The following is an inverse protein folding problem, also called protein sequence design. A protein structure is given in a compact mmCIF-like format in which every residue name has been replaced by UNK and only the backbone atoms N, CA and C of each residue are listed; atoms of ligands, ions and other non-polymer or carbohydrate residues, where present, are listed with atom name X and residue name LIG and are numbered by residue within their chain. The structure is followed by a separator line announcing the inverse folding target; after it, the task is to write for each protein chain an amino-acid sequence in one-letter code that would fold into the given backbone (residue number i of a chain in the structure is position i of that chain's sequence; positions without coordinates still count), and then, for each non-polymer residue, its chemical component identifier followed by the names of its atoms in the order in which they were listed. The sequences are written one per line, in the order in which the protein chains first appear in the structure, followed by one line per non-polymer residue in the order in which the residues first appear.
data_IF_539685967747
#
_entry.id   IF_539685967747
#
_cell.length_a   1.000
_cell.length_b   1.000
_cell.length_c   1.000
_cell.angle_alpha   90.00
_cell.angle_beta   90.00
_cell.angle_gamma   90.00
#
_symmetry.space_group_name_H-M   'P 1'
#
loop_
_entity.id
_entity.type
_entity.pdbx_description
1 polymer ?
#
# COMPACT_ATOMS: atom_id res chain seq x y z
N UNK A 1 -14.04 18.79 105.12
CA UNK A 1 -12.97 18.84 104.42
C UNK A 1 -13.27 19.46 102.84
N UNK A 2 -14.21 20.51 102.61
CA UNK A 2 -12.88 21.48 101.95
C UNK A 2 -12.09 21.35 100.91
N UNK A 3 -11.97 21.96 99.48
CA UNK A 3 -11.63 22.75 98.80
C UNK A 3 -10.59 21.56 97.84
N UNK A 4 -10.31 21.64 96.41
CA UNK A 4 -10.95 22.75 95.41
C UNK A 4 -10.48 22.34 94.05
N UNK A 5 -11.29 22.90 92.78
CA UNK A 5 -11.03 22.90 91.64
C UNK A 5 -9.91 22.52 90.93
N UNK A 6 -9.86 21.96 89.40
CA UNK A 6 -9.13 22.89 88.69
C UNK A 6 -9.44 21.76 87.34
N UNK A 7 -9.89 22.58 86.36
CA UNK A 7 -9.56 23.22 84.41
C UNK A 7 -10.02 21.54 83.95
N UNK A 8 -10.29 21.72 82.75
CA UNK A 8 -11.03 22.77 81.58
C UNK A 8 -10.97 21.93 80.00
N UNK A 9 -11.79 21.36 79.62
CA UNK A 9 -12.06 21.22 77.97
C UNK A 9 -13.14 20.48 77.16
N UNK A 10 -14.11 20.90 77.16
CA UNK A 10 -14.87 20.90 75.84
C UNK A 10 -14.36 21.41 74.61
N UNK A 11 -14.50 19.77 73.93
CA UNK A 11 -14.53 19.84 72.49
C UNK A 11 -15.47 18.79 71.40
N UNK A 12 -16.35 19.20 70.70
CA UNK A 12 -16.92 17.84 69.83
C UNK A 12 -16.53 17.78 68.43
N UNK A 13 -16.55 16.87 68.14
CA UNK A 13 -16.33 16.09 66.47
C UNK A 13 -17.42 14.93 66.28
N UNK A 14 -18.49 15.46 66.07
CA UNK A 14 -18.89 16.52 64.70
C UNK A 14 -17.96 15.87 63.43
N UNK A 15 -19.31 14.89 62.69
CA UNK A 15 -19.39 14.67 61.24
C UNK A 15 -18.26 14.31 60.61
N UNK A 16 -17.87 12.71 60.30
CA UNK A 16 -17.80 12.26 59.01
C UNK A 16 -18.44 11.92 58.29
N UNK A 17 -19.31 13.37 57.48
CA UNK A 17 -20.02 12.97 55.97
C UNK A 17 -19.19 13.54 55.04
N UNK A 18 -19.32 13.15 53.89
CA UNK A 18 -18.81 13.38 52.48
C UNK A 18 -17.17 13.98 52.45
N UNK A 19 -17.06 12.65 51.88
CA UNK A 19 -15.22 13.09 51.02
C UNK A 19 -15.79 12.24 49.62
N UNK A 20 -16.93 12.37 49.08
CA UNK A 20 -17.37 12.16 47.43
C UNK A 20 -16.67 13.22 46.72
N UNK A 21 -15.13 12.93 46.55
CA UNK A 21 -14.42 13.63 45.06
C UNK A 21 -15.69 14.09 44.08
N UNK A 22 -16.02 14.83 43.61
CA UNK A 22 -16.92 15.41 42.63
C UNK A 22 -15.96 14.73 41.73
N UNK A 23 -16.52 13.73 40.84
CA UNK A 23 -16.48 13.19 39.28
C UNK A 23 -16.51 14.29 38.56
N UNK A 24 -15.66 15.02 38.20
CA UNK A 24 -15.83 15.57 37.37
C UNK A 24 -15.56 14.90 35.47
N UNK A 25 -17.02 14.33 35.19
CA UNK A 25 -17.08 14.25 33.89
C UNK A 25 -16.50 15.49 32.90
N UNK A 26 -15.11 14.78 32.40
CA UNK A 26 -14.44 15.70 31.50
C UNK A 26 -15.35 15.56 30.33
N UNK A 27 -16.27 16.19 29.51
CA UNK A 27 -17.02 16.05 27.67
C UNK A 27 -15.62 16.05 27.03
N UNK A 28 -16.16 14.89 26.33
CA UNK A 28 -15.23 14.83 24.90
C UNK A 28 -15.13 15.68 24.45
N UNK A 29 -13.98 15.95 23.63
CA UNK A 29 -14.22 17.32 22.91
C UNK A 29 -14.64 17.05 21.46
N UNK A 30 -15.82 18.22 21.29
CA UNK A 30 -16.88 18.08 20.01
C UNK A 30 -16.14 17.63 18.66
N UNK A 31 -16.07 16.76 17.96
CA UNK A 31 -15.68 15.90 16.97
C UNK A 31 -16.10 17.33 16.12
N UNK A 32 -14.63 16.93 14.57
CA UNK A 32 -15.15 17.89 13.38
C UNK A 32 -16.10 17.41 12.67
N UNK A 33 -17.45 17.90 12.45
CA UNK A 33 -18.06 17.57 11.16
C UNK A 33 -17.38 17.43 9.59
N UNK A 34 -16.47 17.96 9.11
CA UNK A 34 -16.35 17.42 8.09
C UNK A 34 -14.87 15.78 7.87
N UNK A 35 -15.33 15.37 8.99
CA UNK A 35 -14.42 13.61 8.77
C UNK A 35 -15.27 12.71 8.43
N UNK A 36 -14.20 11.86 7.90
CA UNK A 36 -14.30 10.34 7.51
C UNK A 36 -15.24 9.59 8.96
N UNK A 37 -16.34 9.15 8.77
CA UNK A 37 -16.24 8.25 10.08
C UNK A 37 -16.18 6.58 10.05
N UNK A 38 -16.25 6.38 8.63
CA UNK A 38 -15.34 5.19 8.42
C UNK A 38 -15.31 4.81 6.95
N UNK A 39 -14.36 3.85 6.48
CA UNK A 39 -13.80 3.38 5.27
C UNK A 39 -13.54 1.99 5.28
N UNK A 40 -14.41 1.72 4.36
CA UNK A 40 -13.99 -0.34 4.26
C UNK A 40 -14.42 -0.35 2.89
N UNK A 41 -13.64 -1.91 1.94
CA UNK A 41 -13.49 -2.04 0.93
C UNK A 41 -14.48 -3.16 0.74
N UNK A 42 -15.56 -3.13 0.26
CA UNK A 42 -16.62 -3.92 0.14
C UNK A 42 -16.70 -5.16 -1.62
N UNK A 43 -16.14 -4.85 -2.36
CA UNK A 43 -16.33 -5.62 -3.67
C UNK A 43 -14.86 -6.80 -3.03
N UNK A 44 -14.65 -7.57 -2.15
CA UNK A 44 -14.52 -8.69 -1.67
C UNK A 44 -15.07 -9.87 -1.54
N UNK A 45 -14.96 -10.82 -1.70
CA UNK A 45 -15.39 -12.47 -1.42
C UNK A 45 -15.74 -12.69 0.07
N UNK A 46 -15.24 -12.12 1.11
CA UNK A 46 -15.53 -12.20 2.55
C UNK A 46 -15.41 -11.43 3.43
N UNK A 47 -15.36 -11.13 4.23
CA UNK A 47 -15.63 -9.89 4.71
C UNK A 47 -15.03 -8.53 4.34
N UNK A 48 -15.88 -7.48 4.35
CA UNK A 48 -15.16 -5.72 4.11
C UNK A 48 -13.84 -5.61 4.64
N UNK A 49 -12.69 -5.44 4.23
CA UNK A 49 -11.63 -4.77 4.39
C UNK A 49 -11.88 -3.21 5.26
N UNK A 50 -11.70 -2.88 6.35
CA UNK A 50 -11.44 -1.88 7.25
C UNK A 50 -10.14 -1.12 6.99
N UNK A 51 -10.69 0.11 6.72
CA UNK A 51 -9.52 1.43 6.73
C UNK A 51 -9.48 1.92 7.72
N UNK A 52 -8.31 1.87 8.17
CA UNK A 52 -7.72 2.90 9.50
C UNK A 52 -7.95 4.31 9.23
N UNK A 53 -8.61 5.28 9.67
CA UNK A 53 -8.59 6.52 9.95
C UNK A 53 -7.95 6.96 10.61
N UNK A 54 -7.31 8.23 10.37
CA UNK A 54 -6.64 9.26 10.85
C UNK A 54 -6.83 10.80 11.07
N UNK A 55 -7.94 11.80 11.66
CA UNK A 55 -8.29 12.84 11.01
C UNK A 55 -6.94 13.74 11.62
N UNK A 56 -6.31 13.27 12.37
CA UNK A 56 -4.80 14.61 12.42
C UNK A 56 -4.34 14.33 12.12
N UNK A 57 -3.89 13.23 10.78
CA UNK A 57 -2.66 13.30 9.65
C UNK A 57 -3.61 13.59 8.59
N UNK A 58 -4.81 13.55 8.66
CA UNK A 58 -5.72 13.76 7.08
C UNK A 58 -5.57 12.10 6.15
N UNK A 59 -5.35 11.05 7.15
CA UNK A 59 -5.12 9.82 6.34
C UNK A 59 -6.31 8.46 6.34
N UNK A 60 -5.73 7.83 5.29
CA UNK A 60 -7.08 6.26 5.29
C UNK A 60 -5.84 5.51 5.00
N UNK A 61 -5.48 4.53 5.74
CA UNK A 61 -4.63 3.35 5.56
C UNK A 61 -5.35 2.27 5.31
N UNK A 62 -5.17 1.45 4.01
CA UNK A 62 -5.98 0.73 3.79
C UNK A 62 -4.72 -0.94 3.33
N UNK A 63 -4.68 -1.92 4.08
CA UNK A 63 -4.25 -2.71 3.46
C UNK A 63 -4.55 -4.48 3.46
N UNK A 64 -4.59 -4.16 2.09
CA UNK A 64 -5.65 -5.62 1.03
C UNK A 64 -4.70 -6.92 1.11
N UNK A 65 -5.38 -7.59 1.70
CA UNK A 65 -5.01 -9.30 1.30
C UNK A 65 -4.68 -9.70 0.20
N UNK A 66 -3.28 -9.96 -0.44
CA UNK A 66 -3.03 -9.95 -2.06
C UNK A 66 -3.25 -11.00 -2.55
N UNK A 67 -4.07 -11.70 -1.91
CA UNK A 67 -4.54 -13.59 -2.63
C UNK A 67 -5.98 -13.27 -2.90
N UNK A 68 -6.40 -12.20 -2.63
CA UNK A 68 -7.41 -11.65 -3.95
C UNK A 68 -7.61 -10.93 -4.67
N UNK A 69 -6.12 -11.35 -5.26
CA UNK A 69 -6.40 -10.64 -6.58
C UNK A 69 -6.34 -9.32 -7.31
N UNK A 70 -7.35 -7.86 -6.34
CA UNK A 70 -7.91 -6.80 -6.45
C UNK A 70 -7.05 -5.98 -7.55
N UNK A 71 -7.25 -5.82 -8.72
CA UNK A 71 -6.55 -4.80 -9.39
C UNK A 71 -7.89 -3.39 -9.42
N UNK A 72 -8.95 -3.40 -8.79
CA UNK A 72 -9.88 -2.86 -8.32
C UNK A 72 -10.77 -2.46 -7.25
N UNK A 73 -10.52 -1.67 -6.46
CA UNK A 73 -11.89 -1.60 -5.35
C UNK A 73 -12.88 -0.50 -5.50
N UNK A 74 -13.27 -0.96 -4.00
CA UNK A 74 -14.77 -0.60 -3.66
C UNK A 74 -15.43 -0.02 -2.84
N UNK A 75 -14.95 1.79 -2.34
CA UNK A 75 -14.94 1.82 -1.13
C UNK A 75 -16.67 2.22 -0.56
N UNK A 76 -16.81 1.80 0.62
CA UNK A 76 -17.90 2.35 1.67
C UNK A 76 -17.55 3.55 2.59
N UNK A 77 -17.82 4.62 2.52
CA UNK A 77 -17.74 5.62 3.00
C UNK A 77 -18.57 6.05 3.73
N UNK A 78 -18.67 6.48 4.88
CA UNK A 78 -19.72 6.95 5.60
C UNK A 78 -18.82 8.34 6.01
N UNK A 79 -19.77 9.33 6.40
CA UNK A 79 -20.05 10.55 7.14
C UNK A 79 -20.31 11.35 7.38
N UNK A 80 -20.52 11.94 8.98
CA UNK A 80 -21.51 12.79 9.38
C UNK A 80 -22.73 13.58 8.47
N UNK A 81 -24.02 13.37 9.39
CA UNK A 81 -25.19 13.54 8.60
C UNK A 81 -24.84 14.76 8.19
N UNK A 82 -25.45 15.03 6.69
CA UNK A 82 -25.32 16.54 6.10
C UNK A 82 -24.06 16.69 5.41
N UNK A 83 -23.04 16.22 5.41
CA UNK A 83 -21.68 16.12 4.81
C UNK A 83 -21.68 15.28 3.62
N UNK A 84 -20.64 15.37 2.90
CA UNK A 84 -20.49 15.09 1.57
C UNK A 84 -18.87 14.55 1.14
N UNK A 85 -18.51 13.32 0.83
CA UNK A 85 -17.28 13.44 0.40
C UNK A 85 -17.25 13.21 -1.26
N UNK A 86 -16.53 13.24 -1.86
CA UNK A 86 -15.78 13.25 -3.37
C UNK A 86 -14.02 12.61 -2.91
N UNK A 87 -13.93 11.54 -3.95
CA UNK A 87 -15.00 10.78 -4.80
C UNK A 87 -15.99 10.31 -3.84
N UNK A 88 -16.77 10.21 -4.31
CA UNK A 88 -18.36 9.54 -3.31
C UNK A 88 -18.27 8.28 -3.37
N UNK A 89 -18.89 7.57 -1.79
CA UNK A 89 -18.96 6.57 -1.74
C UNK A 89 -19.41 5.56 -2.80
N UNK A 90 -18.75 4.40 -2.83
CA UNK A 90 -19.18 3.62 -4.17
C UNK A 90 -18.39 3.35 -5.32
N UNK A 91 -17.98 4.73 -5.48
CA UNK A 91 -17.57 4.67 -6.94
C UNK A 91 -15.85 3.90 -6.88
N UNK A 92 -15.89 3.48 -7.58
CA UNK A 92 -14.52 2.55 -7.86
C UNK A 92 -13.29 2.86 -8.41
N UNK A 93 -12.16 2.45 -7.75
CA UNK A 93 -10.84 2.76 -7.85
C UNK A 93 -10.54 1.69 -9.00
N UNK A 94 -10.12 2.14 -9.71
CA UNK A 94 -9.57 0.66 -10.40
C UNK A 94 -7.80 0.53 -10.70
N UNK A 95 -7.18 -0.02 -11.35
CA UNK A 95 -5.93 0.43 -11.87
C UNK A 95 -5.23 0.41 -10.46
N UNK A 96 -5.28 -0.16 -9.32
CA UNK A 96 -4.76 -0.02 -7.76
C UNK A 96 -3.69 -0.47 -7.82
N UNK A 97 -2.74 -1.51 -8.36
CA UNK A 97 -1.67 -2.29 -8.65
C UNK A 97 -0.71 -1.27 -8.89
N UNK A 98 -0.64 -0.58 -10.13
CA UNK A 98 -0.43 0.38 -10.59
C UNK A 98 0.15 1.63 -10.22
N UNK A 99 -0.98 1.62 -9.47
CA UNK A 99 -1.19 3.49 -8.54
C UNK A 99 -0.64 2.75 -7.29
N UNK A 100 -0.45 2.04 -6.73
CA UNK A 100 0.55 1.20 -5.50
C UNK A 100 1.57 1.34 -6.40
N UNK A 101 2.35 0.63 -7.50
CA UNK A 101 3.63 0.94 -7.99
C UNK A 101 4.21 2.20 -8.44
N UNK A 102 3.69 2.99 -8.75
CA UNK A 102 4.11 4.25 -9.32
C UNK A 102 3.56 5.50 -8.34
N UNK A 103 3.62 5.26 -7.15
CA UNK A 103 3.07 6.42 -6.15
C UNK A 103 1.98 7.41 -6.31
N UNK A 104 1.04 6.50 -7.03
CA UNK A 104 0.10 7.67 -7.23
C UNK A 104 -1.01 8.09 -6.21
N UNK A 105 -1.02 9.35 -5.71
CA UNK A 105 -1.72 9.75 -5.00
C UNK A 105 -3.11 9.77 -5.13
N UNK A 106 -3.69 9.10 -4.65
CA UNK A 106 -5.48 9.55 -3.97
C UNK A 106 -5.69 10.12 -3.04
N UNK A 107 -6.82 11.33 -2.71
CA UNK A 107 -7.51 12.21 -2.12
C UNK A 107 -8.57 12.01 -2.02
N UNK A 108 -9.36 11.93 -0.85
CA UNK A 108 -10.98 12.12 -0.91
C UNK A 108 -10.93 13.85 0.23
N UNK A 109 -12.52 14.45 -0.58
CA UNK A 109 -12.55 15.49 0.34
C UNK A 109 -13.81 15.40 1.26
N UNK A 110 -13.73 15.09 2.64
CA UNK A 110 -15.36 15.70 3.45
C UNK A 110 -15.45 17.29 3.14
N UNK A 111 -17.07 17.68 2.85
CA UNK A 111 -17.25 19.14 2.94
C UNK A 111 -18.37 18.88 3.83
N UNK A 112 -18.46 19.45 4.83
CA UNK A 112 -19.62 19.44 6.01
C UNK A 112 -20.58 20.36 5.81
N UNK A 113 -22.37 20.13 6.36
CA UNK A 113 -23.09 20.96 6.19
C UNK A 113 -22.77 22.62 6.21
N UNK A 114 -21.81 22.77 7.27
CA UNK A 114 -21.55 24.71 7.10
C UNK A 114 -20.53 25.10 6.20
N UNK A 115 -20.31 23.92 5.70
CA UNK A 115 -19.05 24.41 3.90
C UNK A 115 -17.38 23.98 4.65
N UNK A 116 -17.42 23.40 5.69
CA UNK A 116 -15.66 23.25 6.07
C UNK A 116 -15.19 21.65 5.65
N UNK A 117 -14.10 21.92 4.85
CA UNK A 117 -13.50 20.55 4.54
C UNK A 117 -12.14 20.26 4.81
N UNK A 118 -12.10 18.89 4.63
CA UNK A 118 -10.89 18.44 5.28
C UNK A 118 -9.91 17.13 4.26
N UNK A 119 -9.36 16.89 3.93
CA UNK A 119 -8.97 16.60 2.78
C UNK A 119 -8.44 14.91 3.41
N UNK A 120 -8.47 13.88 2.96
CA UNK A 120 -7.51 12.28 3.77
C UNK A 120 -6.83 12.13 2.10
N UNK A 121 -5.43 11.27 2.19
CA UNK A 121 -4.90 10.86 1.55
C UNK A 121 -5.32 9.42 1.86
N UNK A 122 -5.53 8.51 0.72
CA UNK A 122 -5.14 7.04 0.77
C UNK A 122 -4.30 6.43 0.45
N UNK A 123 -3.48 5.82 1.68
CA UNK A 123 -2.62 4.95 1.75
C UNK A 123 -2.93 3.68 1.91
N UNK A 124 -2.48 3.14 0.46
CA UNK A 124 -3.22 2.42 -0.36
C UNK A 124 -2.12 1.14 -0.43
N UNK A 125 -1.72 -0.01 0.73
CA UNK A 125 -1.09 -1.09 0.36
C UNK A 125 -1.40 -2.90 0.63
N UNK A 126 -0.69 -3.89 0.11
CA UNK A 126 -0.94 -4.79 0.38
C UNK A 126 0.16 -5.89 0.95
N UNK A 127 -0.53 -6.89 1.63
CA UNK A 127 -0.11 -7.78 2.62
C UNK A 127 0.99 -8.66 1.82
N UNK A 128 1.10 -8.62 0.09
CA UNK A 128 2.00 -9.21 -0.89
C UNK A 128 3.39 -8.68 0.21
N UNK A 129 4.33 -9.84 0.22
CA UNK A 129 5.62 -9.98 0.54
C UNK A 129 6.55 -9.17 -0.32
N UNK A 130 7.77 -8.63 0.18
CA UNK A 130 8.72 -8.17 -0.64
C UNK A 130 9.22 -9.44 -1.46
N UNK A 131 9.65 -9.45 -3.03
CA UNK A 131 10.40 -10.01 -3.96
C UNK A 131 11.50 -10.06 -3.92
N UNK A 132 11.95 -11.53 -4.14
CA UNK A 132 13.45 -11.39 -4.23
C UNK A 132 13.71 -11.92 -5.60
N UNK A 133 15.46 -11.62 -6.23
CA UNK A 133 15.21 -12.07 -7.57
C UNK A 133 17.01 -12.40 -7.58
N UNK A 134 16.90 -13.41 -8.15
CA UNK A 134 18.54 -14.15 -8.24
C UNK A 134 18.92 -13.47 -8.86
N UNK A 135 20.50 -13.09 -9.09
CA UNK A 135 20.98 -12.80 -10.48
C UNK A 135 21.61 -13.26 -11.46
N UNK A 136 20.93 -12.65 -12.64
CA UNK A 136 21.56 -13.09 -13.96
C UNK A 136 23.17 -13.36 -14.12
N UNK A 137 23.35 -12.65 -13.75
CA UNK A 137 25.20 -12.12 -13.60
C UNK A 137 25.69 -11.95 -12.21
N UNK A 138 26.31 -12.92 -12.38
CA UNK A 138 27.22 -13.10 -10.87
C UNK A 138 28.24 -11.71 -10.83
N UNK A 139 29.07 -11.86 -11.91
CA UNK A 139 30.61 -10.59 -12.26
C UNK A 139 29.19 -9.33 -13.27
N UNK A 140 29.72 -8.30 -12.18
CA UNK A 140 29.07 -7.12 -12.83
C UNK A 140 30.51 -6.40 -14.31
N UNK A 141 31.54 -7.46 -13.81
CA UNK A 141 32.54 -7.05 -15.42
C UNK A 141 32.77 -7.87 -16.29
N UNK A 142 32.06 -8.84 -16.04
CA UNK A 142 31.86 -9.91 -16.80
C UNK A 142 30.18 -10.57 -17.21
N UNK A 143 29.46 -9.26 -17.78
CA UNK A 143 27.78 -9.76 -17.61
C UNK A 143 27.49 -11.24 -18.22
N UNK A 144 26.22 -11.58 -17.60
CA UNK A 144 25.44 -13.01 -18.59
C UNK A 144 25.33 -12.02 -19.86
N UNK A 145 25.46 -12.35 -21.05
CA UNK A 145 25.04 -12.02 -22.44
C UNK A 145 23.52 -12.42 -22.72
N UNK A 146 22.37 -11.78 -23.29
CA UNK A 146 21.20 -11.87 -23.57
C UNK A 146 20.87 -11.76 -25.13
N UNK A 147 20.78 -12.73 -25.72
CA UNK A 147 20.94 -12.38 -27.37
C UNK A 147 19.62 -12.02 -27.92
N UNK A 148 19.34 -10.98 -28.62
CA UNK A 148 18.33 -10.21 -29.27
C UNK A 148 17.01 -11.72 -30.05
N UNK A 149 15.88 -11.59 -29.75
CA UNK A 149 14.77 -12.28 -30.72
C UNK A 149 14.80 -11.89 -32.14
N UNK A 150 14.61 -12.84 -33.02
CA UNK A 150 14.12 -12.25 -34.34
C UNK A 150 13.12 -12.58 -34.72
N UNK A 151 11.93 -12.02 -34.12
CA UNK A 151 10.51 -12.43 -34.33
C UNK A 151 9.80 -13.01 -36.01
N UNK A 152 10.88 -11.79 -36.63
CA UNK A 152 10.88 -12.03 -38.11
C UNK A 152 10.73 -13.22 -39.20
N UNK A 153 12.01 -13.92 -38.16
CA UNK A 153 12.44 -15.06 -38.62
C UNK A 153 12.05 -16.15 -37.60
N UNK A 154 11.02 -16.38 -36.71
CA UNK A 154 10.38 -17.01 -35.20
C UNK A 154 11.99 -17.88 -34.74
N UNK A 155 13.01 -16.68 -34.65
CA UNK A 155 13.83 -16.98 -33.38
C UNK A 155 13.95 -16.26 -32.46
N UNK A 156 13.81 -17.25 -31.37
CA UNK A 156 13.39 -16.82 -30.13
C UNK A 156 14.49 -16.68 -29.09
N UNK A 157 14.89 -15.86 -28.30
CA UNK A 157 15.97 -16.35 -27.53
C UNK A 157 15.20 -16.03 -26.06
N UNK A 158 14.78 -17.26 -24.91
CA UNK A 158 14.33 -16.68 -23.84
C UNK A 158 15.28 -17.25 -22.58
N UNK A 159 14.98 -16.13 -21.39
CA UNK A 159 15.98 -16.16 -20.48
C UNK A 159 14.71 -16.27 -19.09
N UNK A 160 14.93 -17.00 -17.72
CA UNK A 160 14.01 -16.83 -16.81
C UNK A 160 14.80 -16.29 -15.87
N UNK A 161 14.13 -15.35 -14.84
CA UNK A 161 14.46 -14.83 -14.12
C UNK A 161 13.80 -16.17 -12.77
N UNK A 162 14.52 -16.44 -11.66
CA UNK A 162 14.02 -17.30 -10.47
C UNK A 162 14.06 -16.23 -9.06
N UNK A 163 13.21 -16.22 -8.32
CA UNK A 163 13.31 -15.38 -7.07
C UNK A 163 12.18 -16.31 -6.47
N UNK A 164 11.56 -15.05 -5.03
CA UNK A 164 10.50 -15.84 -4.48
C UNK A 164 9.59 -14.80 -4.44
N UNK A 165 7.99 -14.91 -4.09
CA UNK A 165 7.29 -13.89 -3.67
C UNK A 165 6.50 -13.86 -5.21
N UNK A 166 6.67 -14.32 -5.93
CA UNK A 166 6.18 -14.22 -7.34
C UNK A 166 4.62 -14.06 -6.86
N UNK A 167 3.65 -13.24 -7.98
CA UNK A 167 2.17 -13.64 -8.22
C UNK A 167 1.93 -14.03 -9.17
N UNK A 168 1.82 -15.47 -9.34
CA UNK A 168 1.55 -16.49 -10.35
C UNK A 168 0.48 -15.45 -11.46
N UNK A 169 0.25 -15.98 -12.87
CA UNK A 169 -0.50 -15.23 -13.68
C UNK A 169 -1.86 -15.49 -13.38
N UNK A 170 -2.32 -14.46 -13.53
CA UNK A 170 -3.71 -14.32 -13.66
C UNK A 170 -4.61 -13.72 -14.79
N UNK A 171 -4.68 -14.56 -15.82
CA UNK A 171 -5.19 -14.32 -17.03
C UNK A 171 -6.28 -13.24 -16.85
N UNK A 172 -7.11 -14.05 -16.28
CA UNK A 172 -8.72 -13.30 -16.47
C UNK A 172 -8.51 -11.99 -15.66
N UNK A 173 -8.00 -11.26 -14.65
CA UNK A 173 -7.75 -10.45 -14.09
C UNK A 173 -6.62 -9.39 -14.52
N UNK A 174 -6.48 -9.92 -15.75
CA UNK A 174 -4.77 -9.12 -16.28
C UNK A 174 -3.75 -8.67 -15.39
N UNK A 175 -3.15 -9.54 -14.76
CA UNK A 175 -2.28 -9.45 -13.28
C UNK A 175 -1.03 -10.41 -13.75
N UNK A 176 -0.22 -9.84 -14.62
CA UNK A 176 1.11 -10.06 -15.55
C UNK A 176 2.08 -9.38 -14.42
N UNK A 177 3.43 -10.34 -14.64
CA UNK A 177 4.76 -9.70 -14.32
C UNK A 177 4.92 -9.40 -15.40
N UNK A 178 5.98 -8.19 -14.87
CA UNK A 178 6.65 -7.85 -15.87
C UNK A 178 8.06 -7.78 -15.79
N UNK A 179 8.89 -7.73 -16.64
CA UNK A 179 10.16 -7.21 -16.75
C UNK A 179 10.84 -6.31 -17.25
N UNK A 180 11.38 -5.76 -16.66
CA UNK A 180 11.68 -3.80 -17.49
C UNK A 180 13.41 -4.20 -17.23
N UNK A 181 14.04 -3.49 -18.74
CA UNK A 181 15.47 -3.42 -18.97
C UNK A 181 15.60 -1.68 -18.80
N UNK A 182 16.32 -1.51 -17.80
CA UNK A 182 16.86 -0.22 -17.06
C UNK A 182 18.06 -0.06 -18.07
N UNK A 183 18.65 1.23 -18.34
CA UNK A 183 19.83 1.69 -18.67
C UNK A 183 20.77 2.18 -17.03
N UNK A 184 21.90 2.26 -17.60
CA UNK A 184 22.95 2.73 -16.60
C UNK A 184 22.29 4.00 -15.84
N UNK A 185 21.78 4.98 -16.13
CA UNK A 185 20.82 6.16 -15.27
C UNK A 185 19.98 5.84 -15.00
N UNK A 186 19.28 4.62 -15.14
CA UNK A 186 18.52 3.81 -13.94
C UNK A 186 17.10 4.13 -14.65
N UNK A 187 16.84 4.23 -15.92
CA UNK A 187 15.29 4.84 -16.82
C UNK A 187 15.41 3.42 -17.33
N UNK A 188 13.84 3.09 -17.57
CA UNK A 188 13.28 1.74 -18.20
C UNK A 188 13.26 2.52 -19.53
N UNK A 189 13.93 1.62 -20.24
CA UNK A 189 13.98 1.89 -21.83
C UNK A 189 13.01 0.49 -22.47
N UNK A 190 12.65 -0.70 -22.14
CA UNK A 190 11.70 -1.51 -22.53
C UNK A 190 10.94 -2.22 -21.39
N UNK A 191 9.97 -2.63 -21.29
CA UNK A 191 9.12 -3.52 -20.57
C UNK A 191 8.71 -4.79 -21.11
N UNK A 192 9.02 -5.90 -20.59
CA UNK A 192 8.51 -7.15 -21.34
C UNK A 192 6.77 -7.60 -20.15
N UNK A 193 6.02 -7.61 -21.02
CA UNK A 193 4.33 -8.14 -20.56
C UNK A 193 4.77 -9.31 -20.50
N UNK A 194 5.09 -10.62 -19.15
CA UNK A 194 5.67 -12.11 -19.64
C UNK A 194 4.55 -13.14 -19.15
N UNK A 195 4.62 -14.03 -20.49
CA UNK A 195 3.92 -15.11 -20.20
C UNK A 195 4.82 -16.28 -19.37
N UNK A 196 3.77 -17.07 -18.69
CA UNK A 196 4.75 -18.38 -17.74
C UNK A 196 5.18 -17.60 -16.24
N UNK A 197 3.92 -17.09 -15.73
CA UNK A 197 4.51 -16.72 -14.34
C UNK A 197 4.59 -17.44 -13.26
N UNK A 198 5.52 -17.82 -12.95
CA UNK A 198 4.79 -19.02 -11.24
C UNK A 198 5.58 -17.97 -9.92
N UNK A 199 5.18 -18.40 -9.12
CA UNK A 199 5.62 -18.24 -7.77
C UNK A 199 7.16 -17.88 -7.68
N UNK A 200 7.85 -18.75 -8.74
CA UNK A 200 9.65 -18.65 -8.10
C UNK A 200 9.77 -18.64 -9.50
N UNK A 201 9.26 -18.58 -10.49
CA UNK A 201 10.07 -17.94 -11.76
C UNK A 201 9.28 -17.12 -13.17
N UNK A 202 9.84 -16.51 -13.64
CA UNK A 202 9.12 -15.50 -14.64
C UNK A 202 10.04 -16.04 -15.97
N UNK A 203 9.24 -16.44 -17.36
CA UNK A 203 10.21 -16.60 -18.23
C UNK A 203 9.83 -15.37 -19.31
N UNK A 204 11.07 -15.54 -20.21
CA UNK A 204 10.26 -14.30 -21.43
C UNK A 204 11.36 -14.29 -22.73
N UNK A 205 10.80 -13.92 -23.49
CA UNK A 205 11.55 -13.70 -25.17
C UNK A 205 12.58 -12.25 -24.85
N UNK A 206 13.93 -12.53 -24.95
CA UNK A 206 14.65 -11.43 -25.06
C UNK A 206 14.40 -10.59 -26.36
N UNK A 207 13.68 -9.31 -26.05
CA UNK A 207 13.32 -8.04 -27.12
C UNK A 207 14.26 -8.50 -28.29
N UNK A 208 13.55 -8.02 -29.73
CA UNK A 208 14.13 -8.19 -30.81
C UNK A 208 15.16 -6.32 -30.29
N UNK A 209 16.15 -6.26 -31.54
CA UNK A 209 17.46 -5.02 -31.13
C UNK A 209 16.41 -4.13 -31.87
N UNK A 210 15.59 -4.06 -32.63
CA UNK A 210 14.91 -2.77 -32.56
C UNK A 210 14.05 -2.41 -31.54
N UNK A 211 13.51 -3.24 -31.10
CA UNK A 211 12.61 -2.78 -29.61
C UNK A 211 13.48 -2.18 -28.03
N UNK A 212 14.99 -2.88 -28.30
CA UNK A 212 15.65 -2.92 -27.15
C UNK A 212 17.02 -2.83 -27.80
N UNK A 213 17.79 -1.71 -28.18
CA UNK A 213 18.89 -1.57 -28.24
C UNK A 213 19.98 -2.41 -27.31
N UNK A 214 20.99 -2.81 -28.70
CA UNK A 214 22.45 -2.98 -27.67
C UNK A 214 22.93 -2.53 -26.44
N UNK A 215 23.02 -3.25 -25.37
CA UNK A 215 23.56 -2.31 -24.30
C UNK A 215 23.79 -3.18 -22.66
N UNK A 216 24.29 -2.18 -21.82
CA UNK A 216 24.02 -3.24 -20.26
C UNK A 216 22.34 -2.49 -19.70
N UNK A 217 22.04 -3.15 -19.18
CA UNK A 217 21.00 -3.54 -18.62
C UNK A 217 20.83 -3.86 -16.98
N UNK A 218 20.12 -3.38 -16.57
CA UNK A 218 19.24 -3.81 -15.31
C UNK A 218 18.38 -4.74 -15.38
N UNK A 219 17.90 -5.42 -14.51
CA UNK A 219 16.79 -6.08 -15.00
C UNK A 219 15.75 -5.83 -13.57
N UNK A 220 14.75 -4.97 -13.54
CA UNK A 220 13.52 -5.10 -12.73
C UNK A 220 12.10 -6.08 -13.33
N UNK A 221 12.16 -6.64 -11.66
CA UNK A 221 10.66 -7.24 -11.94
C UNK A 221 9.82 -6.66 -11.21
N UNK A 222 8.89 -6.56 -11.98
CA UNK A 222 7.46 -6.29 -10.91
C UNK A 222 6.07 -7.48 -11.01
N UNK A 223 5.86 -7.60 -9.98
CA UNK A 223 5.08 -8.85 -9.66
C UNK A 223 3.98 -7.86 -8.60
N UNK A 224 2.69 -7.98 -9.27
CA UNK A 224 1.56 -7.27 -8.81
C UNK A 224 1.73 -6.21 -7.99
N UNK A 225 2.17 -5.66 -7.04
CA UNK A 225 2.27 -4.68 -6.39
C UNK A 225 3.62 -4.51 -5.58
N UNK A 226 4.91 -5.30 -5.80
CA UNK A 226 6.21 -5.13 -5.27
C UNK A 226 6.85 -5.75 -6.60
N UNK A 227 8.20 -4.51 -6.41
CA UNK A 227 9.37 -4.35 -7.80
C UNK A 227 10.18 -4.52 -6.93
N UNK A 228 11.26 -5.53 -7.66
CA UNK A 228 12.84 -5.53 -7.03
C UNK A 228 13.50 -5.56 -8.54
N UNK A 229 15.09 -4.52 -8.38
CA UNK A 229 16.14 -4.60 -9.13
C UNK A 229 17.23 -5.77 -9.21
N UNK A 230 17.57 -6.36 -9.89
CA UNK A 230 18.83 -7.08 -9.86
C UNK A 230 19.82 -5.80 -9.73
N UNK A 231 20.82 -6.19 -8.91
CA UNK A 231 21.84 -5.31 -8.70
C UNK A 231 22.99 -5.06 -10.04
N UNK A 232 23.61 -6.67 -10.26
CA UNK A 232 24.44 -6.47 -11.17
C UNK A 232 23.36 -6.47 -13.06
N UNK A 233 24.14 -5.20 -13.63
CA UNK A 233 23.68 -6.07 -15.61
C UNK A 233 23.73 -7.10 -15.88
N UNK A 234 22.83 -7.04 -16.72
CA UNK A 234 22.93 -8.02 -18.32
C UNK A 234 23.39 -7.53 -19.28
N UNK A 235 24.59 -8.11 -20.14
CA UNK A 235 24.89 -7.44 -21.43
C UNK A 235 23.58 -7.90 -22.69
N UNK A 236 22.96 -7.09 -23.26
CA UNK A 236 22.09 -7.27 -24.46
C UNK A 236 22.63 -7.15 -25.66
N UNK A 237 22.54 -7.52 -26.56
CA UNK A 237 23.69 -7.47 -27.92
C UNK A 237 22.62 -8.63 -29.15
N UNK A 238 22.87 -8.61 -30.27
CA UNK A 238 22.81 -9.51 -31.56
C UNK A 238 23.75 -10.75 -31.47
N UNK A 239 23.15 -11.86 -31.55
CA UNK A 239 24.10 -12.84 -32.18
C UNK A 239 25.14 -12.55 -33.33
#
# INVERSE_FOLDING_TARGET
MKIKYLLLLAIPALTLAAACKKTETIEAPAQANNRILSFKVTNVPDEAVYGAVNDEQGTITVILPYYYYLTTIQPEIAVPEGATVSPASGVLIDSITKKMTEGTKIEYVVTAKDGSKATYKLLLTTQQPAITLDELSTDPANPTVLYHSKPATFEFNFFEVTGKNFIPQQELLGIFSTISYLNEQGNVVYTAVNGDNYTYRIGTAVPSAEQLPAGLYRIRVTSYTRSATMKNPVKVQSL
#
